data_IF_671124803285
#
_entry.id   IF_671124803285
#
_cell.length_a   1.000
_cell.length_b   1.000
_cell.length_c   1.000
_cell.angle_alpha   90.00
_cell.angle_beta   90.00
_cell.angle_gamma   90.00
#
_symmetry.space_group_name_H-M   'P 1'
#
loop_
_entity.id
_entity.type
_entity.pdbx_description
1 polymer ?
#
# COMPACT_ATOMS: atom_id res chain seq x y z
N UNK A 1 -3.79 12.88 -5.31
CA UNK A 1 -2.12 11.78 -4.84
C UNK A 1 -1.25 12.88 -5.43
N UNK A 2 -0.08 13.53 -4.96
CA UNK A 2 0.81 13.88 -5.91
C UNK A 2 1.69 13.14 -6.62
N UNK A 3 2.20 13.50 -8.05
CA UNK A 3 3.33 12.33 -9.00
C UNK A 3 4.74 12.58 -7.94
N UNK A 4 4.80 13.02 -6.60
CA UNK A 4 6.13 13.06 -6.07
C UNK A 4 6.23 12.21 -5.45
N UNK A 5 4.55 11.67 -4.72
CA UNK A 5 4.82 10.85 -3.62
C UNK A 5 4.71 9.11 -4.20
N UNK A 6 4.94 9.15 -5.76
CA UNK A 6 4.56 7.68 -6.29
C UNK A 6 6.37 7.01 -6.37
N UNK A 7 6.13 5.94 -6.49
CA UNK A 7 7.36 4.67 -6.74
C UNK A 7 7.02 3.78 -7.60
N UNK A 8 8.23 4.03 -8.10
CA UNK A 8 8.19 2.60 -9.14
C UNK A 8 7.96 1.39 -7.91
N UNK A 9 6.72 -0.24 -8.17
CA UNK A 9 6.08 -0.78 -7.76
C UNK A 9 4.71 -0.44 -6.67
N UNK A 10 4.59 1.12 -6.30
CA UNK A 10 3.09 1.34 -6.26
C UNK A 10 2.00 0.57 -6.57
N UNK A 11 1.38 0.49 -6.26
CA UNK A 11 -0.43 0.45 -6.38
C UNK A 11 -1.12 1.20 -6.30
N UNK A 12 -1.93 1.21 -7.64
CA UNK A 12 -2.37 2.56 -7.79
C UNK A 12 -4.08 1.72 -8.54
N UNK A 13 -4.59 2.48 -8.67
CA UNK A 13 -6.44 1.96 -9.01
C UNK A 13 -6.29 2.78 -10.19
N UNK A 14 -6.89 2.30 -11.40
CA UNK A 14 -7.07 2.99 -12.39
C UNK A 14 -8.52 2.33 -13.57
N UNK A 15 -9.27 2.72 -13.81
CA UNK A 15 -10.70 2.56 -14.10
C UNK A 15 -11.01 1.16 -13.44
N UNK A 16 -11.16 1.41 -12.28
CA UNK A 16 -12.06 0.19 -11.41
C UNK A 16 -10.72 -0.68 -11.18
N UNK A 17 -9.65 -1.11 -11.74
CA UNK A 17 -8.71 -1.93 -11.34
C UNK A 17 -7.46 -1.93 -10.72
N UNK A 18 -6.75 -2.79 -10.33
CA UNK A 18 -5.41 -2.29 -9.71
C UNK A 18 -4.56 -2.24 -10.60
N UNK A 19 -3.32 -2.31 -10.59
CA UNK A 19 -2.38 -1.69 -11.00
C UNK A 19 -0.99 -1.84 -10.48
N UNK A 20 0.05 -2.06 -11.17
CA UNK A 20 1.30 -1.82 -10.41
C UNK A 20 2.01 -0.66 -11.45
N UNK A 21 2.65 0.54 -10.56
CA UNK A 21 3.56 1.54 -11.75
C UNK A 21 4.78 0.78 -12.05
N UNK A 22 5.12 0.38 -13.57
CA UNK A 22 6.21 0.06 -13.56
C UNK A 22 7.26 1.30 -13.77
N UNK A 23 6.96 2.08 -14.73
CA UNK A 23 7.68 3.39 -15.02
C UNK A 23 7.02 4.75 -14.89
N UNK A 24 7.86 6.04 -14.55
CA UNK A 24 7.50 7.45 -13.83
C UNK A 24 8.14 7.93 -15.17
N UNK A 25 7.92 9.07 -16.07
CA UNK A 25 8.34 10.02 -16.81
C UNK A 25 7.30 11.36 -17.12
N UNK A 26 8.28 12.23 -17.71
CA UNK A 26 7.92 13.93 -17.60
C UNK A 26 7.88 13.41 -18.90
N UNK A 27 6.40 14.68 -19.46
CA UNK A 27 6.02 14.61 -20.83
C UNK A 27 7.03 16.15 -21.04
N UNK A 28 7.72 16.37 -22.64
CA UNK A 28 7.71 17.45 -23.00
C UNK A 28 7.21 18.85 -22.33
N UNK A 29 5.46 18.82 -22.30
CA UNK A 29 4.81 19.95 -21.60
C UNK A 29 4.97 20.05 -20.00
N UNK A 30 5.93 19.34 -19.53
CA UNK A 30 6.19 19.21 -18.16
C UNK A 30 5.19 18.29 -17.29
N UNK A 31 3.90 17.44 -17.91
CA UNK A 31 3.25 16.70 -17.13
C UNK A 31 3.82 15.55 -16.89
N UNK A 32 3.37 14.85 -15.66
CA UNK A 32 4.01 13.63 -15.54
C UNK A 32 2.90 12.61 -15.65
N UNK A 33 3.67 10.95 -16.63
CA UNK A 33 3.15 10.08 -16.56
C UNK A 33 3.66 8.92 -16.13
N UNK A 34 2.69 8.05 -16.30
CA UNK A 34 3.20 6.74 -15.27
C UNK A 34 2.92 5.38 -16.20
N UNK A 35 3.92 4.79 -16.42
CA UNK A 35 3.52 3.46 -17.43
C UNK A 35 2.37 2.36 -15.71
N UNK A 36 1.49 1.38 -16.22
CA UNK A 36 0.88 1.34 -15.05
C UNK A 36 0.93 -0.42 -15.68
N UNK A 37 1.16 -1.70 -15.00
CA UNK A 37 0.57 -2.90 -15.43
C UNK A 37 -0.05 -3.89 -14.52
N UNK A 38 -0.79 -4.55 -14.87
CA UNK A 38 -1.85 -5.59 -14.21
C UNK A 38 -1.61 -6.69 -15.01
N UNK A 39 -2.15 -8.39 -14.81
CA UNK A 39 -1.80 -9.63 -15.63
C UNK A 39 -2.40 -9.13 -17.13
N UNK A 40 -3.32 -8.13 -17.65
CA UNK A 40 -4.15 -8.00 -18.43
C UNK A 40 -3.73 -6.81 -19.33
N UNK A 41 -3.09 -5.65 -18.89
CA UNK A 41 -2.55 -4.70 -19.56
C UNK A 41 -1.72 -3.90 -19.29
N UNK A 42 -1.02 -3.18 -19.94
CA UNK A 42 0.22 -2.47 -19.89
C UNK A 42 -0.07 -1.42 -20.46
N UNK A 43 -0.11 -0.34 -19.97
CA UNK A 43 -1.04 1.33 -20.67
C UNK A 43 -0.02 2.50 -19.79
N UNK A 44 0.09 3.66 -20.68
CA UNK A 44 0.75 5.06 -20.31
C UNK A 44 -0.43 5.73 -20.08
N UNK A 45 -0.29 6.17 -18.35
CA UNK A 45 -1.76 7.38 -18.24
C UNK A 45 -1.16 8.25 -17.45
N UNK A 46 -1.68 9.72 -17.78
CA UNK A 46 -1.55 10.68 -16.46
C UNK A 46 -1.67 10.48 -15.19
N UNK A 47 -0.62 10.93 -14.58
CA UNK A 47 -0.93 10.73 -13.21
C UNK A 47 -1.71 11.42 -12.36
N UNK A 48 -2.96 12.18 -12.96
CA UNK A 48 -4.09 12.37 -12.05
C UNK A 48 -5.16 11.73 -12.67
N UNK A 49 -5.27 10.69 -13.55
CA UNK A 49 -5.97 9.66 -14.06
C UNK A 49 -5.99 8.66 -13.33
N UNK A 50 -4.71 8.57 -12.07
CA UNK A 50 -4.74 7.41 -11.46
C UNK A 50 -5.07 7.61 -9.58
N UNK A 51 -5.83 6.67 -9.30
CA UNK A 51 -6.35 6.83 -7.51
C UNK A 51 -5.81 6.40 -6.52
N UNK A 52 -5.50 6.59 -5.67
CA UNK A 52 -4.64 5.83 -4.40
C UNK A 52 -5.61 5.17 -3.82
N UNK A 53 -5.52 3.81 -3.29
CA UNK A 53 -5.94 2.61 -3.04
C UNK A 53 -6.42 3.04 -1.28
N UNK A 54 -7.57 3.01 -0.46
CA UNK A 54 -7.43 3.06 0.42
C UNK A 54 -6.63 1.68 1.26
N UNK A 55 -5.92 1.94 2.61
CA UNK A 55 -5.88 0.65 3.19
C UNK A 55 -6.81 0.02 3.97
N UNK A 56 -7.16 -1.03 4.04
CA UNK A 56 -8.03 -1.96 4.65
C UNK A 56 -7.75 -2.98 4.82
N UNK A 57 -8.22 -3.51 6.20
CA UNK A 57 -8.08 -5.18 6.39
C UNK A 57 -7.54 -6.49 5.16
N UNK A 58 -8.74 -6.50 4.50
CA UNK A 58 -8.35 -6.83 3.06
C UNK A 58 -6.26 -6.90 2.52
N UNK A 59 -6.29 -5.73 2.57
CA UNK A 59 -4.70 -5.18 1.69
C UNK A 59 -3.56 -5.81 3.00
N UNK A 60 -3.95 -5.37 3.96
CA UNK A 60 -2.77 -5.43 5.00
C UNK A 60 -2.43 -7.03 5.08
N UNK A 61 -3.82 -8.30 4.60
CA UNK A 61 -3.30 -9.18 4.44
C UNK A 61 -2.66 -9.60 3.71
N UNK A 62 -3.17 -9.14 2.06
CA UNK A 62 -2.21 -9.18 1.11
C UNK A 62 -0.89 -9.06 1.05
N UNK A 63 -0.98 -7.81 2.15
CA UNK A 63 0.80 -7.33 2.58
C UNK A 63 1.52 -7.89 3.25
N UNK A 64 0.94 -9.43 3.50
CA UNK A 64 1.50 -10.16 4.90
C UNK A 64 1.26 -9.99 6.22
N UNK A 65 0.58 -8.76 6.43
CA UNK A 65 0.47 -8.80 7.94
C UNK A 65 -0.75 -9.62 8.39
N UNK A 66 -0.59 -10.52 9.45
CA UNK A 66 -1.21 -11.20 10.19
C UNK A 66 -2.13 -10.27 11.23
N UNK A 67 -3.40 -10.73 11.68
CA UNK A 67 -4.94 -9.92 12.84
C UNK A 67 -4.08 -10.76 13.99
N UNK A 68 -3.25 -9.74 14.64
CA UNK A 68 -3.17 -10.74 16.40
C UNK A 68 -3.87 -10.20 17.48
N UNK A 69 -4.64 -8.83 17.39
CA UNK A 69 -5.32 -8.71 18.12
C UNK A 69 -6.44 -8.02 17.47
N UNK A 70 -8.20 -8.25 18.07
CA UNK A 70 -8.72 -6.95 17.78
C UNK A 70 -9.91 -6.73 19.19
N UNK A 71 -9.92 -5.53 18.92
CA UNK A 71 -11.01 -5.15 20.16
C UNK A 71 -11.90 -4.12 19.81
N UNK A 72 -12.58 -3.77 20.46
CA UNK A 72 -13.45 -2.51 19.42
C UNK A 72 -12.86 -1.21 20.12
N UNK A 73 -11.67 -1.11 20.66
CA UNK A 73 -10.94 -0.45 20.56
C UNK A 73 -9.48 -0.02 19.61
N UNK A 74 -9.09 -1.39 19.18
CA UNK A 74 -7.79 -1.77 18.30
C UNK A 74 -7.71 -2.74 17.42
N UNK A 75 -7.79 -2.74 16.12
CA UNK A 75 -7.21 -3.90 15.60
C UNK A 75 -5.50 -3.84 15.27
N UNK A 76 -4.81 -4.98 15.56
CA UNK A 76 -3.34 -5.00 15.51
C UNK A 76 -3.00 -5.89 14.34
N UNK A 77 -2.19 -5.68 13.27
CA UNK A 77 -1.66 -6.34 12.63
C UNK A 77 -0.23 -6.78 12.63
N UNK A 78 0.89 -8.01 12.70
CA UNK A 78 1.93 -7.91 13.01
C UNK A 78 2.32 -8.94 11.79
N UNK A 79 3.79 -8.43 11.43
CA UNK A 79 4.59 -9.49 10.46
C UNK A 79 5.14 -9.98 11.50
N UNK A 80 5.81 -11.18 11.18
CA UNK A 80 6.55 -12.71 11.93
C UNK A 80 7.59 -12.82 12.08
N UNK A 81 8.36 -10.79 11.00
CA UNK A 81 10.10 -10.64 11.24
C UNK A 81 9.59 -10.43 13.01
N UNK A 82 10.60 -10.62 13.62
CA UNK A 82 10.93 -10.44 15.46
C UNK A 82 11.51 -8.87 15.64
N UNK A 83 12.04 -8.13 14.63
CA UNK A 83 12.60 -6.96 15.08
C UNK A 83 12.14 -5.71 15.10
N UNK A 84 11.14 -5.71 14.33
CA UNK A 84 9.85 -4.19 14.65
C UNK A 84 8.45 -4.86 14.85
N UNK A 85 8.09 -3.97 15.66
CA UNK A 85 6.62 -3.90 16.44
C UNK A 85 5.79 -3.00 15.23
N UNK A 86 4.62 -3.21 14.86
CA UNK A 86 3.91 -2.50 13.70
C UNK A 86 2.32 -2.55 14.75
N UNK A 87 1.51 -1.67 14.74
CA UNK A 87 -0.02 -1.80 15.55
C UNK A 87 -0.29 -0.51 13.96
N UNK A 88 -1.73 -1.02 13.50
CA UNK A 88 -2.39 -0.37 12.57
C UNK A 88 -3.80 0.03 12.70
N UNK A 89 -4.18 1.52 13.52
CA UNK A 89 -5.52 1.47 13.79
C UNK A 89 -6.25 1.89 12.04
N UNK A 90 -7.27 1.02 11.67
CA UNK A 90 -8.06 1.21 10.87
C UNK A 90 -9.55 2.32 10.67
N UNK A 91 -9.77 2.60 12.37
CA UNK A 91 -10.82 2.93 12.76
C UNK A 91 -11.02 4.64 12.75
N UNK A 92 -11.85 5.09 12.05
CA UNK A 92 -12.35 6.63 11.93
C UNK A 92 -12.49 7.17 13.27
N UNK A 93 -12.81 6.62 14.41
CA UNK A 93 -13.73 7.03 15.40
C UNK A 93 -12.46 7.00 16.56
N UNK A 94 -11.24 7.40 16.16
CA UNK A 94 -9.88 7.85 16.55
C UNK A 94 -9.32 8.38 16.18
N UNK A 95 -8.31 8.99 17.12
CA UNK A 95 -7.39 10.81 16.95
C UNK A 95 -6.72 10.16 16.21
N UNK A 96 -6.08 8.86 15.50
CA UNK A 96 -4.69 8.19 15.03
C UNK A 96 -5.28 7.33 13.74
N UNK A 97 -5.40 7.88 12.41
CA UNK A 97 -5.30 6.80 11.24
C UNK A 97 -4.17 7.04 10.65
N UNK A 98 -4.20 5.41 10.82
CA UNK A 98 -2.56 4.82 10.48
C UNK A 98 -1.47 3.92 10.95
N UNK A 99 -0.61 4.15 11.08
CA UNK A 99 0.64 3.22 11.57
C UNK A 99 1.61 3.49 12.19
N UNK A 100 1.37 2.26 13.59
CA UNK A 100 2.61 2.86 14.72
C UNK A 100 3.63 2.51 14.42
N UNK A 101 4.65 2.53 14.54
CA UNK A 101 5.90 1.88 14.97
C UNK A 101 6.73 2.68 16.03
N UNK A 102 6.93 1.14 17.17
CA UNK A 102 7.50 1.69 18.36
C UNK A 102 7.16 2.77 19.07
N UNK A 103 5.63 2.59 18.91
CA UNK A 103 4.81 4.26 19.88
C UNK A 103 4.58 5.22 18.51
N UNK A 104 5.51 5.44 17.91
CA UNK A 104 5.41 6.81 17.04
C UNK A 104 4.25 6.53 16.28
N UNK A 105 3.67 7.42 16.41
CA UNK A 105 2.31 7.30 14.89
C UNK A 105 2.25 7.96 13.91
N UNK A 106 2.43 7.50 12.21
CA UNK A 106 2.69 7.53 11.54
C UNK A 106 0.98 7.84 10.74
N UNK A 107 0.93 8.79 10.19
CA UNK A 107 -0.23 9.18 9.08
C UNK A 107 0.09 8.48 7.63
N UNK A 108 -0.91 7.68 7.42
CA UNK A 108 -0.69 6.67 6.15
C UNK A 108 -2.24 6.20 6.28
N UNK A 109 -2.67 6.27 4.91
CA UNK A 109 -4.08 6.39 4.55
C UNK A 109 -4.37 5.54 3.16
N UNK A 110 -3.13 5.43 2.63
CA UNK A 110 -3.34 4.61 1.44
C UNK A 110 -1.85 3.84 0.86
N UNK A 111 -2.40 2.89 0.31
CA UNK A 111 -1.60 1.08 0.31
C UNK A 111 -0.18 2.05 -0.68
N UNK A 112 0.19 3.06 -1.24
CA UNK A 112 1.34 3.79 -2.39
C UNK A 112 2.02 4.21 -0.76
N UNK A 113 1.73 4.90 -0.11
CA UNK A 113 2.09 5.64 1.30
C UNK A 113 2.45 4.72 1.98
N UNK A 114 2.23 3.51 2.12
CA UNK A 114 2.47 2.53 3.42
C UNK A 114 3.89 1.82 2.81
N UNK A 115 3.58 0.96 1.29
CA UNK A 115 4.37 0.49 0.15
C UNK A 115 5.75 1.44 0.37
N UNK A 116 5.85 2.89 0.45
CA UNK A 116 6.65 3.70 0.22
C UNK A 116 7.30 3.65 1.74
N UNK A 117 7.05 3.59 2.79
CA UNK A 117 7.26 3.53 4.38
C UNK A 117 8.31 1.80 4.62
N UNK A 118 7.20 1.11 4.25
CA UNK A 118 7.96 -0.21 4.16
C UNK A 118 9.48 -0.29 3.42
N UNK A 119 9.31 0.31 2.28
CA UNK A 119 10.68 0.04 1.45
C UNK A 119 11.42 0.92 2.20
N UNK A 120 11.40 2.17 2.56
CA UNK A 120 12.34 2.98 3.22
C UNK A 120 12.52 1.66 4.97
N UNK A 121 11.93 1.41 5.15
CA UNK A 121 12.42 1.08 6.62
C UNK A 121 13.13 -0.93 6.20
N UNK A 122 12.57 -1.40 5.60
CA UNK A 122 13.73 -2.49 5.15
C UNK A 122 14.45 -2.57 3.65
N UNK A 123 15.08 -0.91 3.19
CA UNK A 123 15.43 -1.40 1.96
C UNK A 123 15.31 -2.15 0.88
N UNK A 124 14.33 -2.72 1.15
CA UNK A 124 13.36 -3.66 0.25
C UNK A 124 12.02 -3.36 -0.15
N UNK A 125 11.37 -3.31 -1.34
CA UNK A 125 9.82 -3.32 -1.94
C UNK A 125 9.29 -4.02 -0.95
N UNK A 126 8.03 -4.01 -0.37
CA UNK A 126 7.07 -4.91 0.40
C UNK A 126 6.65 -6.27 -1.04
N UNK A 127 7.03 -7.27 -0.41
CA UNK A 127 6.40 -8.11 -1.50
C UNK A 127 5.02 -8.47 -0.98
N UNK A 128 4.27 -8.81 -2.04
CA UNK A 128 2.86 -8.86 -2.19
C UNK A 128 2.54 -10.46 -1.71
N UNK A 129 1.92 -11.02 -0.56
CA UNK A 129 2.46 -12.11 0.00
C UNK A 129 0.85 -13.00 -0.14
N UNK A 130 1.14 -13.59 -1.52
CA UNK A 130 -0.51 -14.26 -2.13
C UNK A 130 -0.04 -15.83 -1.53
N UNK A 131 -0.09 -15.52 0.21
CA UNK A 131 0.04 -16.97 0.66
C UNK A 131 -1.70 -17.34 0.63
N UNK A 132 -1.89 -18.47 0.53
CA UNK A 132 -2.84 -19.61 -0.13
C UNK A 132 -4.52 -19.24 0.10
N UNK A 133 -4.74 -18.77 -1.29
CA UNK A 133 -6.13 -18.94 -1.80
C UNK A 133 -5.93 -20.42 -1.83
N UNK A 134 -6.21 -21.38 -0.55
CA UNK A 134 -6.16 -22.73 -0.65
C UNK A 134 -7.81 -22.93 -1.73
N UNK A 135 -7.50 -23.77 -2.81
CA UNK A 135 -8.29 -24.58 -3.46
C UNK A 135 -8.34 -25.67 -2.73
N UNK A 136 -9.47 -25.81 -1.82
CA UNK A 136 -10.09 -27.13 -1.64
C UNK A 136 -10.11 -28.05 -2.98
N UNK A 137 -9.50 -29.19 -2.94
CA UNK A 137 -10.16 -29.84 -4.08
C UNK A 137 -10.35 -31.06 -2.93
#
# INVERSE_FOLDING_TARGET
MNAADLKIKNLVEYKNQIYTITEIFQSIEQAYFVKIENNIHSISVPTDAIKPIKITEEWLEKLGFSKTYSSDQSIRYERPESFIKYDIDLSSRKILEGLKIYGNAIKCKYIHEFQNILSCLFGKEPALHFRYMKIES
#
